data_IF_241081340044
#
_entry.id   IF_241081340044
#
_cell.length_a   1.000
_cell.length_b   1.000
_cell.length_c   1.000
_cell.angle_alpha   90.00
_cell.angle_beta   90.00
_cell.angle_gamma   90.00
#
_symmetry.space_group_name_H-M   'P 1'
#
loop_
_entity.id
_entity.type
_entity.pdbx_description
1 polymer ?
#
# COMPACT_ATOMS: atom_id res chain seq x y z
N UNK A 1 -11.22 -48.19 -28.41
CA UNK A 1 -10.67 -46.54 -28.04
C UNK A 1 -10.63 -46.15 -26.44
N UNK A 2 -9.76 -45.62 -26.23
CA UNK A 2 -9.73 -45.22 -24.83
C UNK A 2 -10.39 -44.11 -24.54
N UNK A 3 -11.22 -43.90 -23.16
CA UNK A 3 -12.32 -42.78 -23.00
C UNK A 3 -11.87 -41.44 -22.90
N UNK A 4 -11.97 -40.58 -24.04
CA UNK A 4 -11.23 -39.05 -23.54
C UNK A 4 -11.38 -38.91 -22.22
N UNK A 5 -10.07 -38.32 -21.30
CA UNK A 5 -9.91 -37.53 -20.71
C UNK A 5 -11.23 -36.43 -19.77
N UNK A 6 -11.75 -36.30 -18.54
CA UNK A 6 -12.87 -35.36 -18.62
C UNK A 6 -12.01 -34.22 -17.40
N UNK A 7 -12.63 -33.11 -17.33
CA UNK A 7 -11.98 -32.17 -16.62
C UNK A 7 -11.53 -32.33 -15.09
N UNK A 8 -12.60 -33.92 -14.49
CA UNK A 8 -12.11 -34.59 -13.20
C UNK A 8 -11.52 -35.19 -12.68
N UNK A 9 -10.64 -36.03 -14.05
CA UNK A 9 -9.32 -36.77 -14.14
C UNK A 9 -8.18 -36.20 -13.46
N UNK A 10 -8.34 -35.22 -13.63
CA UNK A 10 -7.76 -33.79 -13.34
C UNK A 10 -7.33 -33.03 -11.74
N UNK A 11 -8.48 -33.13 -11.47
CA UNK A 11 -8.86 -32.67 -10.16
C UNK A 11 -8.43 -34.10 -8.71
N UNK A 12 -7.11 -33.83 -7.84
CA UNK A 12 -6.91 -34.46 -7.37
C UNK A 12 -8.21 -34.95 -5.80
N UNK A 13 -9.58 -33.86 -5.85
CA UNK A 13 -10.74 -34.38 -4.79
C UNK A 13 -11.63 -33.19 -5.17
N UNK A 14 -12.49 -34.50 -6.19
CA UNK A 14 -13.74 -33.41 -6.41
C UNK A 14 -14.82 -33.03 -5.25
N UNK A 15 -15.34 -31.94 -4.98
CA UNK A 15 -15.72 -31.37 -3.83
C UNK A 15 -17.38 -31.68 -4.06
N UNK A 16 -17.70 -31.85 -5.56
CA UNK A 16 -19.26 -31.97 -5.72
C UNK A 16 -19.89 -32.93 -5.41
N UNK A 17 -19.60 -34.30 -5.47
CA UNK A 17 -19.67 -35.57 -5.00
C UNK A 17 -20.33 -35.73 -6.28
N UNK A 18 -21.58 -35.30 -7.57
CA UNK A 18 -22.63 -35.59 -8.09
C UNK A 18 -21.53 -36.12 -9.59
N UNK A 19 -20.69 -36.02 -9.88
CA UNK A 19 -20.06 -37.26 -11.07
C UNK A 19 -20.69 -35.82 -12.25
N UNK A 20 -20.84 -35.00 -11.85
CA UNK A 20 -20.76 -33.77 -13.02
C UNK A 20 -19.65 -32.88 -13.48
N UNK A 21 -19.13 -33.06 -14.43
CA UNK A 21 -18.04 -32.08 -15.09
C UNK A 21 -17.96 -30.67 -15.05
N UNK A 22 -18.78 -30.25 -15.62
CA UNK A 22 -19.62 -28.66 -15.23
C UNK A 22 -20.26 -28.13 -13.71
N UNK A 23 -20.64 -28.89 -13.33
CA UNK A 23 -20.69 -28.59 -11.74
C UNK A 23 -19.49 -28.58 -10.92
N UNK A 24 -18.11 -29.74 -11.21
CA UNK A 24 -17.55 -29.40 -10.57
C UNK A 24 -16.12 -28.47 -10.96
N UNK A 25 -16.63 -28.25 -12.47
CA UNK A 25 -16.01 -27.17 -13.02
C UNK A 25 -16.24 -25.52 -12.08
N UNK A 26 -17.67 -25.47 -12.54
CA UNK A 26 -18.57 -24.51 -11.41
C UNK A 26 -18.03 -24.28 -10.25
N UNK A 27 -17.82 -25.18 -9.47
CA UNK A 27 -17.75 -25.23 -8.15
C UNK A 27 -16.29 -24.61 -7.66
N UNK A 28 -15.15 -24.91 -8.62
CA UNK A 28 -13.68 -24.30 -9.12
C UNK A 28 -13.56 -23.07 -8.91
N UNK A 29 -14.81 -22.47 -10.32
CA UNK A 29 -14.73 -21.48 -10.41
C UNK A 29 -14.95 -20.50 -9.72
N UNK A 30 -16.13 -20.73 -8.03
CA UNK A 30 -16.43 -20.23 -7.44
C UNK A 30 -15.76 -20.12 -5.96
N UNK A 31 -14.91 -21.02 -5.88
CA UNK A 31 -13.78 -20.73 -4.87
C UNK A 31 -12.45 -19.82 -4.72
N UNK A 32 -12.36 -19.75 -6.51
CA UNK A 32 -10.84 -19.12 -7.26
C UNK A 32 -11.72 -17.64 -7.00
N UNK A 33 -12.66 -17.45 -7.03
CA UNK A 33 -13.28 -15.82 -7.10
C UNK A 33 -13.42 -15.52 -5.85
N UNK A 34 -13.82 -16.26 -4.88
CA UNK A 34 -14.21 -16.29 -3.20
C UNK A 34 -12.86 -15.78 -2.50
N UNK A 35 -12.22 -15.29 -2.64
CA UNK A 35 -10.85 -14.47 -2.24
C UNK A 35 -9.95 -15.35 -1.42
N UNK A 36 -10.19 -16.44 -0.95
CA UNK A 36 -8.75 -17.88 -0.72
C UNK A 36 -8.30 -18.27 -1.46
N UNK A 37 -7.43 -17.40 -2.35
CA UNK A 37 -6.37 -18.09 -3.10
C UNK A 37 -5.37 -17.02 -3.42
N UNK A 38 -4.41 -16.28 -1.98
CA UNK A 38 -3.61 -15.48 -1.97
C UNK A 38 -2.65 -16.30 -2.15
N UNK A 39 -1.71 -16.63 -3.14
CA UNK A 39 -0.46 -16.53 -3.56
C UNK A 39 -0.23 -17.03 -4.95
N UNK A 40 0.94 -15.97 -5.41
CA UNK A 40 1.23 -16.35 -7.04
C UNK A 40 0.38 -16.11 -7.66
N UNK A 41 0.58 -14.35 -7.97
CA UNK A 41 0.14 -13.69 -9.19
C UNK A 41 1.52 -12.38 -9.14
N UNK A 42 1.79 -11.96 -10.49
CA UNK A 42 3.13 -11.00 -10.25
C UNK A 42 2.59 -9.51 -9.63
N UNK A 43 3.32 -8.76 -9.38
CA UNK A 43 3.36 -7.77 -8.67
C UNK A 43 2.18 -6.45 -9.62
N UNK A 44 1.10 -6.53 -9.86
CA UNK A 44 0.22 -6.10 -10.59
C UNK A 44 -0.20 -5.16 -9.70
N UNK A 45 -0.44 -3.90 -9.60
CA UNK A 45 -0.72 -2.91 -9.12
C UNK A 45 -2.48 -3.57 -9.71
N UNK A 46 -3.11 -2.73 -8.63
CA UNK A 46 -4.56 -2.87 -8.51
C UNK A 46 -5.25 -2.55 -10.36
N UNK A 47 -6.25 -3.15 -10.72
CA UNK A 47 -6.60 -3.53 -12.29
C UNK A 47 -7.48 -2.70 -12.19
N UNK A 48 -8.08 -1.68 -13.29
CA UNK A 48 -8.87 -0.41 -12.98
C UNK A 48 -10.47 -0.35 -12.28
N UNK A 49 -10.84 -2.02 -12.92
CA UNK A 49 -12.00 -2.70 -11.82
C UNK A 49 -11.37 -2.65 -10.01
N UNK A 50 -11.01 -2.98 -9.69
CA UNK A 50 -10.27 -3.13 -8.27
C UNK A 50 -10.01 -1.91 -7.86
N UNK A 51 -10.12 -1.08 -8.79
CA UNK A 51 -9.71 0.71 -8.46
C UNK A 51 -10.61 1.15 -8.20
N UNK A 52 -11.83 1.35 -9.20
CA UNK A 52 -12.51 1.61 -8.97
C UNK A 52 -13.86 1.45 -7.33
N UNK A 53 -13.75 -0.06 -7.68
CA UNK A 53 -14.38 -0.57 -6.25
C UNK A 53 -13.72 -0.47 -5.15
N UNK A 54 -12.52 0.20 -4.94
CA UNK A 54 -11.90 0.27 -3.79
C UNK A 54 -11.95 2.00 -3.85
N UNK A 55 -12.44 2.48 -5.04
CA UNK A 55 -12.07 4.15 -4.65
C UNK A 55 -14.33 4.18 -3.94
N UNK A 56 -15.02 3.58 -4.52
CA UNK A 56 -16.36 3.17 -3.87
C UNK A 56 -16.12 3.05 -1.97
N UNK A 57 -15.68 1.85 -2.13
CA UNK A 57 -15.25 1.62 -0.40
C UNK A 57 -14.87 2.94 0.21
N UNK A 58 -13.77 3.59 -0.29
CA UNK A 58 -13.23 5.04 0.20
C UNK A 58 -13.93 6.09 0.62
N UNK A 59 -15.04 6.12 -0.29
CA UNK A 59 -16.13 7.31 -0.24
C UNK A 59 -16.77 6.79 0.50
N UNK A 60 -17.09 5.70 1.30
CA UNK A 60 -18.54 5.32 1.91
C UNK A 60 -17.13 5.25 3.45
N UNK A 61 -16.55 5.09 3.56
CA UNK A 61 -15.63 4.82 4.18
C UNK A 61 -14.92 6.61 4.86
N UNK A 62 -15.17 7.29 4.13
CA UNK A 62 -14.62 9.00 4.05
C UNK A 62 -14.84 9.63 5.45
N UNK A 63 -16.04 9.51 6.30
CA UNK A 63 -16.50 10.08 7.27
C UNK A 63 -15.86 9.20 8.70
N UNK A 64 -15.56 7.97 8.62
CA UNK A 64 -15.31 7.24 9.99
C UNK A 64 -13.78 7.91 9.72
N UNK A 65 -13.10 7.40 8.47
CA UNK A 65 -11.65 7.86 8.02
C UNK A 65 -11.30 9.29 8.70
N UNK A 66 -12.32 10.62 8.31
CA UNK A 66 -12.05 11.64 8.84
C UNK A 66 -12.21 11.69 10.37
N UNK A 67 -12.98 11.15 11.53
CA UNK A 67 -13.17 10.96 12.79
C UNK A 67 -11.63 10.63 13.32
N UNK A 68 -11.31 9.12 12.58
CA UNK A 68 -10.33 8.59 13.19
C UNK A 68 -8.97 9.41 13.09
N UNK A 69 -9.33 10.40 11.49
CA UNK A 69 -7.47 11.09 11.90
C UNK A 69 -7.74 12.18 12.66
N UNK A 70 -9.62 13.09 12.69
CA UNK A 70 -9.37 14.16 13.85
C UNK A 70 -8.87 13.10 15.36
N UNK A 71 -9.20 12.20 15.26
CA UNK A 71 -9.08 11.68 17.01
C UNK A 71 -7.15 11.29 16.96
N UNK A 72 -6.46 11.18 16.04
CA UNK A 72 -5.11 10.73 15.87
C UNK A 72 -4.59 12.05 16.17
N UNK A 73 -4.61 12.50 15.34
CA UNK A 73 -4.52 14.18 15.26
C UNK A 73 -4.48 14.96 16.75
N UNK A 74 -5.01 14.54 17.54
CA UNK A 74 -5.20 15.15 18.89
C UNK A 74 -4.08 14.52 19.99
N UNK A 75 -3.66 13.17 19.53
CA UNK A 75 -2.37 12.60 20.35
C UNK A 75 -1.24 12.14 19.82
N UNK A 76 -0.31 12.70 20.35
CA UNK A 76 1.13 12.52 20.32
C UNK A 76 1.51 11.04 19.24
N UNK A 77 2.17 11.70 17.96
CA UNK A 77 2.62 10.78 17.42
C UNK A 77 3.65 9.45 18.28
N UNK A 78 3.25 8.13 17.74
CA UNK A 78 4.20 7.12 18.68
C UNK A 78 5.55 7.06 17.86
N UNK A 79 6.53 6.56 18.32
CA UNK A 79 8.29 6.55 17.93
C UNK A 79 8.02 5.76 16.61
N UNK A 80 7.36 4.74 16.19
CA UNK A 80 7.23 4.01 14.98
C UNK A 80 6.69 5.55 13.84
N UNK A 81 5.59 6.21 14.12
CA UNK A 81 5.37 7.14 13.25
C UNK A 81 6.36 8.29 12.98
N UNK A 82 7.07 8.78 14.29
CA UNK A 82 8.21 9.62 14.24
C UNK A 82 9.01 8.95 13.10
N UNK A 83 9.39 7.85 13.56
CA UNK A 83 10.49 7.19 11.89
C UNK A 83 9.96 7.73 10.88
N UNK A 84 8.56 7.20 10.08
CA UNK A 84 8.23 7.23 9.13
C UNK A 84 8.17 8.23 8.44
N UNK A 85 8.40 9.88 9.69
CA UNK A 85 8.00 11.07 9.33
C UNK A 85 9.54 11.49 9.00
N UNK A 86 10.04 10.83 9.82
CA UNK A 86 11.68 11.64 9.63
C UNK A 86 12.27 10.77 8.31
N UNK A 87 11.87 9.72 7.98
CA UNK A 87 12.45 9.06 7.08
C UNK A 87 12.07 9.56 5.59
N UNK A 88 10.44 10.15 5.73
CA UNK A 88 9.82 10.80 4.82
C UNK A 88 10.38 11.94 4.27
N UNK A 89 11.21 13.08 5.06
CA UNK A 89 11.47 14.30 5.41
C UNK A 89 13.00 14.22 4.71
N UNK A 90 14.23 12.99 5.33
CA UNK A 90 14.92 12.98 4.21
C UNK A 90 15.01 12.93 3.04
N UNK A 91 13.81 11.43 2.94
CA UNK A 91 14.13 11.59 1.18
C UNK A 91 13.55 12.50 0.26
N UNK A 92 12.70 13.55 0.75
CA UNK A 92 12.28 15.07 0.19
C UNK A 92 13.66 15.68 -0.03
N UNK A 93 14.30 16.22 1.52
CA UNK A 93 15.68 16.74 1.06
C UNK A 93 16.42 15.84 0.33
N UNK A 94 16.83 15.03 -0.04
CA UNK A 94 18.03 14.01 -0.67
C UNK A 94 17.20 14.87 -2.24
N UNK A 95 15.95 14.14 -2.43
CA UNK A 95 15.07 14.78 -3.52
C UNK A 95 15.08 15.86 -4.04
N UNK A 96 15.10 16.88 -3.05
CA UNK A 96 15.44 18.71 -3.85
C UNK A 96 16.41 18.83 -4.06
N UNK A 97 17.16 17.96 -3.69
CA UNK A 97 19.14 18.46 -3.89
C UNK A 97 19.10 17.57 -5.09
N UNK A 98 18.45 16.91 -5.80
CA UNK A 98 18.76 15.66 -7.34
C UNK A 98 18.02 16.48 -7.87
N UNK A 99 17.05 17.35 -7.66
CA UNK A 99 16.23 17.96 -8.58
C UNK A 99 16.46 19.58 -8.57
N UNK A 100 17.81 19.91 -8.31
CA UNK A 100 17.90 21.01 -8.19
C UNK A 100 17.11 21.99 -7.54
N UNK A 101 15.97 21.93 -6.53
CA UNK A 101 15.45 22.89 -6.08
C UNK A 101 13.67 22.71 -5.99
N UNK A 102 13.39 22.04 -7.37
CA UNK A 102 11.80 21.40 -7.04
C UNK A 102 11.77 20.43 -6.60
N UNK A 103 10.82 20.20 -6.60
CA UNK A 103 9.73 19.55 -5.24
C UNK A 103 9.15 18.03 -6.49
N UNK A 104 9.40 16.96 -5.21
CA UNK A 104 8.72 15.60 -6.19
C UNK A 104 7.49 15.66 -7.04
N UNK A 105 6.78 17.07 -6.09
CA UNK A 105 4.83 17.14 -6.82
C UNK A 105 5.31 17.80 -8.30
N UNK A 106 5.98 18.37 -8.25
CA UNK A 106 6.16 19.42 -9.58
C UNK A 106 6.99 18.46 -11.11
N UNK A 107 7.37 17.03 -10.43
CA UNK A 107 8.15 16.65 -11.56
C UNK A 107 6.78 15.68 -12.72
N UNK A 108 7.46 15.89 -13.99
CA UNK A 108 6.62 14.96 -14.70
C UNK A 108 6.85 13.37 -14.13
N UNK A 109 5.68 12.36 -14.31
CA UNK A 109 5.73 11.05 -13.43
C UNK A 109 6.84 10.48 -13.90
N UNK A 110 7.49 10.25 -14.99
CA UNK A 110 8.88 9.39 -15.80
C UNK A 110 9.88 10.19 -14.75
N UNK A 111 9.89 11.17 -14.63
CA UNK A 111 10.96 12.07 -14.10
C UNK A 111 11.12 11.71 -12.51
N UNK A 112 9.51 11.52 -11.78
CA UNK A 112 9.35 11.17 -10.50
C UNK A 112 9.79 9.65 -9.73
N UNK A 113 9.55 9.01 -11.32
CA UNK A 113 9.84 7.56 -11.30
C UNK A 113 11.39 7.28 -11.00
N UNK A 114 12.38 7.79 -11.95
CA UNK A 114 13.58 7.96 -11.77
C UNK A 114 13.98 8.51 -10.69
N UNK A 115 13.66 9.37 -9.85
CA UNK A 115 14.42 9.85 -8.75
C UNK A 115 13.86 8.78 -7.89
N UNK A 116 12.94 8.42 -7.54
CA UNK A 116 12.78 7.43 -6.62
C UNK A 116 13.59 6.05 -6.68
N UNK A 117 13.83 5.34 -7.76
CA UNK A 117 14.90 4.49 -8.27
C UNK A 117 16.25 4.91 -7.39
N UNK A 118 16.81 6.20 -7.93
CA UNK A 118 17.70 6.83 -7.39
C UNK A 118 17.78 7.16 -5.89
N UNK A 119 16.94 7.41 -5.26
CA UNK A 119 16.36 7.34 -3.81
C UNK A 119 16.79 6.14 -3.14
N UNK A 120 15.84 5.15 -3.97
CA UNK A 120 16.20 3.62 -2.84
C UNK A 120 17.54 3.39 -3.18
N UNK A 121 18.78 3.44 -4.17
CA UNK A 121 20.03 3.21 -3.87
C UNK A 121 20.69 4.10 -2.68
N UNK A 122 20.06 5.37 -2.60
CA UNK A 122 20.61 5.88 -1.72
C UNK A 122 19.90 5.44 -0.14
N UNK A 123 19.38 4.51 -0.09
CA UNK A 123 18.47 4.00 1.68
C UNK A 123 19.31 4.01 2.63
N UNK A 124 21.15 4.11 2.42
CA UNK A 124 22.07 3.83 3.79
C UNK A 124 21.98 5.82 4.11
N UNK A 125 22.35 6.22 3.15
CA UNK A 125 22.76 7.35 3.37
C UNK A 125 21.06 8.33 3.98
N UNK A 126 19.99 7.97 3.40
CA UNK A 126 18.26 8.49 4.20
C UNK A 126 18.43 7.65 5.26
N UNK A 127 18.79 6.84 5.63
CA UNK A 127 18.71 5.91 7.03
C UNK A 127 19.59 6.84 7.79
N UNK A 128 20.70 6.97 7.96
CA UNK A 128 21.42 7.72 8.84
C UNK A 128 21.04 9.44 8.64
N UNK A 129 20.43 9.59 7.69
CA UNK A 129 20.01 10.99 8.03
C UNK A 129 18.76 11.51 8.69
N UNK A 130 17.73 10.34 8.50
CA UNK A 130 16.34 10.41 9.26
C UNK A 130 16.63 9.95 10.85
N UNK A 131 18.15 9.24 11.29
CA UNK A 131 18.68 8.76 13.03
C UNK A 131 18.86 10.67 13.12
N UNK A 132 19.34 11.37 12.39
CA UNK A 132 19.55 12.86 12.52
C UNK A 132 18.42 13.71 13.19
N UNK A 133 17.42 13.28 11.86
CA UNK A 133 16.30 13.98 12.13
C UNK A 133 15.30 14.09 13.17
N UNK A 134 15.13 12.91 13.96
CA UNK A 134 14.37 12.25 14.55
C UNK A 134 13.93 13.60 15.64
N UNK A 135 15.28 13.60 16.14
CA UNK A 135 14.88 14.85 17.48
C UNK A 135 14.27 16.08 16.82
N UNK A 136 14.30 16.55 15.67
CA UNK A 136 14.00 17.95 15.07
C UNK A 136 12.19 17.61 14.66
N UNK A 137 12.21 16.40 14.45
CA UNK A 137 10.39 15.93 14.26
C UNK A 137 10.28 15.89 15.37
N UNK A 138 10.79 15.09 16.26
CA UNK A 138 10.18 15.25 17.97
C UNK A 138 9.63 16.56 18.68
N UNK A 139 10.84 17.39 18.12
CA UNK A 139 10.49 18.77 18.73
C UNK A 139 9.50 19.44 17.87
N UNK A 140 9.57 19.09 16.49
CA UNK A 140 8.00 19.92 15.94
C UNK A 140 6.62 19.40 16.35
N UNK A 141 6.81 18.18 16.89
CA UNK A 141 5.46 16.97 17.31
C UNK A 141 5.17 17.78 18.15
N UNK A 142 6.02 17.98 19.27
CA UNK A 142 5.49 18.40 20.75
C UNK A 142 5.28 20.32 20.29
N UNK A 143 5.94 20.81 19.16
CA UNK A 143 5.24 22.56 19.25
C UNK A 143 4.11 22.44 18.38
N UNK A 144 3.35 21.07 17.53
CA UNK A 144 1.92 21.10 17.44
C UNK A 144 1.39 20.83 17.97
N UNK A 145 1.93 19.55 18.87
CA UNK A 145 0.91 19.80 20.19
C UNK A 145 0.86 21.09 21.38
N UNK A 146 1.94 22.16 21.32
CA UNK A 146 1.58 22.76 22.58
C UNK A 146 0.83 23.91 21.83
N UNK A 147 1.08 24.75 20.50
CA UNK A 147 0.64 25.39 19.35
C UNK A 147 -1.16 25.20 19.49
N UNK A 148 -1.72 24.19 19.54
CA UNK A 148 -3.21 23.40 19.37
C UNK A 148 -3.69 23.55 21.00
N UNK A 149 -3.11 24.32 22.00
CA UNK A 149 -3.30 23.94 23.55
C UNK A 149 -3.05 25.74 23.62
N UNK A 150 -3.12 26.55 23.01
CA UNK A 150 -2.77 28.12 22.92
C UNK A 150 -3.99 28.71 22.14
N UNK A 151 -4.60 28.37 21.40
CA UNK A 151 -6.16 28.25 20.28
C UNK A 151 -6.95 27.60 21.36
#
# INVERSE_FOLDING_TARGET
MPKPLGFKDFVAVDYTQTGDDQLALNSKKRKRDSGEATTEGPDEALTIQQRLKKARQMKKLAPKIAIGRARAARKMANMDTLKKRAKKQARNMIAKKLTKGQSKGDLNMARRMEIEKRLDKMKPKIDKLAKKLLPKVRKAELARKKSKGKE
#
